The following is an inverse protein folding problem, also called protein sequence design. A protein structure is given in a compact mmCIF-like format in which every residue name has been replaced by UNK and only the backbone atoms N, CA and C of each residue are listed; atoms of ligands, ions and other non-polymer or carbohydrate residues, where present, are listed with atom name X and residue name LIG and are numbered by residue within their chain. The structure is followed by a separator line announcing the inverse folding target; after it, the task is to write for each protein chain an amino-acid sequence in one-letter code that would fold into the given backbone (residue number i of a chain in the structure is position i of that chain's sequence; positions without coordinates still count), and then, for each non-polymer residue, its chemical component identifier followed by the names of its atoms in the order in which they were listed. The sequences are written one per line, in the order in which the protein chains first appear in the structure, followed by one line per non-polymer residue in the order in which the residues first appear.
data_IF_296861079908
#
_entry.id   IF_296861079908
#
_cell.length_a   1.000
_cell.length_b   1.000
_cell.length_c   1.000
_cell.angle_alpha   90.00
_cell.angle_beta   90.00
_cell.angle_gamma   90.00
#
_symmetry.space_group_name_H-M   'P 1'
#
loop_
_entity.id
_entity.type
_entity.pdbx_description
1 polymer ?
#
# COMPACT_ATOMS: atom_id res chain seq x y z
N UNK A 1 -12.07 9.68 8.56
CA UNK A 1 -10.75 10.49 8.39
C UNK A 1 -10.63 11.17 7.32
N UNK A 2 -10.78 12.70 6.83
CA UNK A 2 -10.52 13.57 5.93
C UNK A 2 -9.31 13.77 5.27
N UNK A 3 -8.94 13.41 4.34
CA UNK A 3 -7.38 13.76 3.16
C UNK A 3 -7.56 14.78 2.96
N UNK A 4 -6.95 15.76 2.42
CA UNK A 4 -7.15 17.04 2.03
C UNK A 4 -5.69 16.94 0.96
N UNK A 5 -5.76 17.82 0.14
CA UNK A 5 -4.39 17.27 -1.14
C UNK A 5 -2.84 18.01 -0.28
N UNK A 6 -2.99 18.58 0.47
CA UNK A 6 -2.00 19.21 1.20
C UNK A 6 -1.41 17.97 1.81
N UNK A 7 -1.90 17.22 2.34
CA UNK A 7 -1.21 15.95 3.11
C UNK A 7 -0.35 15.46 2.58
N UNK A 8 -0.58 15.39 0.93
CA UNK A 8 0.07 14.91 0.02
C UNK A 8 1.32 15.62 -0.71
N UNK A 9 1.57 16.77 -0.32
CA UNK A 9 2.37 17.75 -0.87
C UNK A 9 3.66 17.68 -0.34
N UNK A 10 4.23 17.05 0.78
CA UNK A 10 5.61 16.75 1.11
C UNK A 10 5.66 14.97 1.16
N UNK A 11 5.36 14.52 0.43
CA UNK A 11 4.80 12.90 -0.38
C UNK A 11 5.45 12.94 -1.61
N UNK A 12 6.34 12.37 -2.15
CA UNK A 12 6.95 11.87 -3.66
C UNK A 12 5.70 10.94 -4.73
N UNK A 13 4.66 11.63 -4.51
CA UNK A 13 3.31 11.01 -5.02
C UNK A 13 3.38 11.08 -6.72
N UNK A 14 4.25 11.33 -7.12
CA UNK A 14 5.06 10.81 -8.75
C UNK A 14 5.36 9.47 -8.96
N UNK A 15 6.55 9.31 -7.29
CA UNK A 15 7.36 7.98 -6.84
C UNK A 15 6.71 6.90 -6.96
N UNK A 16 5.91 6.86 -5.70
CA UNK A 16 4.58 6.56 -5.20
C UNK A 16 3.54 5.78 -5.71
N UNK A 17 2.86 6.58 -6.65
CA UNK A 17 1.28 6.19 -7.26
C UNK A 17 1.93 6.26 -9.14
N UNK A 18 2.82 6.69 -9.42
CA UNK A 18 2.64 6.62 -10.68
C UNK A 18 3.48 8.72 -11.34
N UNK A 19 4.30 7.97 -13.01
CA UNK A 19 4.22 9.48 -13.19
C UNK A 19 3.10 10.66 -13.77
N UNK A 20 2.94 11.06 -13.26
CA UNK A 20 2.47 12.58 -13.83
C UNK A 20 1.23 12.40 -12.19
N UNK A 21 1.23 11.71 -11.42
CA UNK A 21 0.22 11.84 -10.19
C UNK A 21 0.89 13.06 -9.65
N UNK A 22 -0.13 14.39 -9.41
CA UNK A 22 0.01 15.58 -8.69
C UNK A 22 -0.31 14.85 -7.33
N UNK A 23 0.11 16.01 -6.13
CA UNK A 23 -0.76 15.77 -4.68
C UNK A 23 -1.80 16.77 -4.74
N UNK A 24 -2.25 18.02 -5.94
CA UNK A 24 -3.36 18.22 -5.57
C UNK A 24 -4.74 17.21 -6.60
N UNK A 25 -4.33 16.39 -6.95
CA UNK A 25 -4.75 15.47 -7.90
C UNK A 25 -5.67 14.40 -7.09
N UNK A 26 -4.80 14.28 -5.33
CA UNK A 26 -5.61 13.30 -4.57
C UNK A 26 -5.97 14.24 -3.24
N UNK A 27 -7.31 13.36 -3.28
CA UNK A 27 -8.54 14.10 -1.92
C UNK A 27 -9.13 12.87 -1.06
N UNK A 28 -9.46 13.06 -0.28
CA UNK A 28 -10.30 11.52 0.71
C UNK A 28 -11.09 11.05 -0.09
N UNK A 29 -11.77 11.63 -1.06
CA UNK A 29 -12.62 10.57 -2.41
C UNK A 29 -11.81 9.73 -2.72
N UNK A 30 -11.09 10.16 -3.31
CA UNK A 30 -10.34 9.23 -4.22
C UNK A 30 -9.54 8.21 -3.75
N UNK A 31 -9.01 8.56 -2.53
CA UNK A 31 -8.15 7.68 -1.80
C UNK A 31 -9.43 6.56 -0.61
N UNK A 32 -9.93 7.50 -0.46
CA UNK A 32 -11.47 6.79 0.46
C UNK A 32 -11.44 5.56 -0.55
N UNK A 33 -12.21 5.93 -1.76
CA UNK A 33 -12.69 4.85 -2.59
C UNK A 33 -11.76 3.53 -2.54
N UNK A 34 -10.07 4.44 -3.03
CA UNK A 34 -9.19 2.90 -2.79
C UNK A 34 -8.89 1.96 -1.30
N UNK A 35 -8.77 3.11 -0.49
CA UNK A 35 -8.90 1.94 0.89
C UNK A 35 -9.73 1.19 0.99
N UNK A 36 -11.45 1.44 1.01
CA UNK A 36 -12.28 0.87 0.93
C UNK A 36 -12.38 -0.83 0.24
N UNK A 37 -12.00 -0.33 -1.25
CA UNK A 37 -11.83 -1.75 -2.10
C UNK A 37 -10.51 -2.76 -1.14
N UNK A 38 -9.28 -2.14 -0.85
CA UNK A 38 -8.36 -3.03 0.30
C UNK A 38 -8.96 -3.54 1.19
N UNK A 39 -9.88 -2.71 2.00
CA UNK A 39 -10.46 -3.18 3.33
C UNK A 39 -11.57 -4.97 2.67
N UNK A 40 -12.28 -4.21 1.37
CA UNK A 40 -12.75 -5.52 1.12
C UNK A 40 -11.95 -6.76 0.55
N UNK A 41 -10.71 -6.74 0.61
CA UNK A 41 -9.45 -7.64 0.17
C UNK A 41 -9.01 -7.98 1.04
N UNK A 42 -9.37 -7.97 1.95
CA UNK A 42 -8.34 -7.92 3.37
C UNK A 42 -7.00 -7.23 3.60
N UNK A 43 -6.63 -6.44 4.04
CA UNK A 43 -5.31 -5.53 3.98
C UNK A 43 -4.39 -6.33 4.40
N UNK A 44 -4.56 -7.22 5.15
CA UNK A 44 -3.57 -8.20 6.37
C UNK A 44 -3.08 -8.90 4.96
N UNK A 45 -4.12 -9.82 4.00
CA UNK A 45 -3.17 -10.61 3.16
C UNK A 45 -3.00 -9.57 1.85
N UNK A 46 -3.01 -8.27 1.82
CA UNK A 46 -2.10 -7.62 0.55
C UNK A 46 -0.92 -7.04 1.01
N UNK A 47 -0.68 -6.89 2.51
CA UNK A 47 0.37 -6.26 2.93
C UNK A 47 1.36 -8.00 3.21
N UNK A 48 1.02 -8.57 3.56
CA UNK A 48 1.50 -9.88 3.50
C UNK A 48 2.53 -10.26 2.33
N UNK A 49 0.94 -10.45 0.89
CA UNK A 49 2.07 -10.49 -0.21
C UNK A 49 2.56 -9.28 -0.97
N UNK A 50 2.58 -8.50 -0.54
CA UNK A 50 3.28 -7.15 -1.35
C UNK A 50 4.92 -7.77 -0.43
N UNK A 51 4.88 -7.96 0.87
CA UNK A 51 5.98 -8.17 1.80
C UNK A 51 6.85 -8.83 0.94
N UNK A 52 6.02 -10.07 0.84
CA UNK A 52 6.59 -11.18 -0.02
C UNK A 52 7.42 -11.10 -0.90
N UNK A 53 6.46 -10.32 -1.65
CA UNK A 53 6.90 -10.12 -3.19
C UNK A 53 8.27 -9.05 -3.04
N UNK A 54 8.30 -8.25 -2.21
CA UNK A 54 9.45 -7.25 -1.97
C UNK A 54 10.89 -7.94 -1.52
N UNK A 55 10.74 -9.01 -0.76
CA UNK A 55 11.38 -10.51 0.23
C UNK A 55 12.34 -10.93 -0.92
N UNK A 56 11.53 -11.23 -1.80
CA UNK A 56 11.73 -12.49 -3.51
C UNK A 56 12.46 -11.20 -4.42
N UNK A 57 11.98 -9.40 -4.45
CA UNK A 57 12.89 -9.05 -5.48
C UNK A 57 14.30 -8.49 -4.77
N UNK A 58 14.01 -7.87 -3.42
CA UNK A 58 15.44 -7.74 -3.27
C UNK A 58 16.70 -8.68 -2.25
N UNK A 59 16.00 -9.87 -2.60
CA UNK A 59 17.09 -10.74 -1.87
C UNK A 59 17.04 -10.83 -0.26
N UNK A 60 16.02 -10.50 0.91
CA UNK A 60 16.05 -10.44 2.05
C UNK A 60 16.46 -11.78 2.64
N UNK A 61 17.11 -11.36 3.67
CA UNK A 61 17.30 -12.95 3.93
C UNK A 61 15.98 -13.51 5.19
N UNK A 62 15.39 -14.50 5.34
CA UNK A 62 14.32 -15.09 5.97
C UNK A 62 14.56 -15.31 6.78
N UNK A 63 15.97 -15.80 7.32
CA UNK A 63 16.51 -16.40 8.76
C UNK A 63 15.93 -16.17 9.96
N UNK A 64 14.97 -15.88 9.83
CA UNK A 64 13.76 -15.49 11.38
C UNK A 64 12.75 -15.08 10.99
N UNK A 65 11.99 -15.28 9.67
CA UNK A 65 10.44 -15.18 9.68
C UNK A 65 10.06 -15.98 10.63
N UNK A 66 9.26 -15.85 11.37
CA UNK A 66 8.39 -16.52 12.03
C UNK A 66 7.44 -16.63 11.19
N UNK A 67 7.50 -17.64 10.45
CA UNK A 67 5.95 -17.46 9.30
C UNK A 67 4.35 -18.43 10.06
N UNK A 68 3.26 -17.08 10.64
CA UNK A 68 2.29 -17.97 10.77
C UNK A 68 1.08 -17.15 9.82
N UNK A 69 0.62 -17.26 9.09
CA UNK A 69 -0.53 -16.44 8.54
C UNK A 69 -0.67 -17.85 7.18
N UNK A 70 -1.66 -18.84 7.43
CA UNK A 70 -1.88 -19.33 6.19
C UNK A 70 -3.16 -18.50 5.36
N UNK A 71 -2.42 -18.41 3.98
CA UNK A 71 -3.70 -17.69 3.16
C UNK A 71 -4.79 -18.74 2.53
N UNK A 72 -5.88 -18.51 3.10
CA UNK A 72 -7.20 -18.89 2.78
C UNK A 72 -7.28 -20.35 3.28
N UNK A 73 -8.25 -20.88 4.15
CA UNK A 73 -9.19 -21.52 4.33
C UNK A 73 -10.82 -20.51 3.90
#
# INVERSE_FOLDING_TARGET
MYLFPQFFEDKATEHLLGEGIEPKQLNDDKIGRVMDKLDQLNVSVMFLLISLAAVKKFGVGTENSHGSISPLQ
#
